data_IF_687408842899
#
_entry.id   IF_687408842899
#
_cell.length_a   1.000
_cell.length_b   1.000
_cell.length_c   1.000
_cell.angle_alpha   90.00
_cell.angle_beta   90.00
_cell.angle_gamma   90.00
#
_symmetry.space_group_name_H-M   'P 1'
#
loop_
_entity.id
_entity.type
_entity.pdbx_description
1 polymer ?
#
# COMPACT_ATOMS: atom_id res chain seq x y z
N UNK A 1 11.23 -13.30 -53.42
CA UNK A 1 10.33 -13.53 -55.07
C UNK A 1 9.63 -13.58 -54.71
N UNK A 2 8.48 -12.00 -54.28
CA UNK A 2 6.94 -12.08 -54.30
C UNK A 2 6.46 -11.11 -55.87
N UNK A 3 5.87 -12.63 -56.35
CA UNK A 3 4.87 -12.10 -57.57
C UNK A 3 3.38 -12.53 -57.05
N UNK A 4 2.85 -11.83 -56.18
CA UNK A 4 0.74 -11.95 -55.96
C UNK A 4 0.45 -10.55 -57.16
N UNK A 5 0.21 -11.12 -58.22
CA UNK A 5 -0.58 -10.14 -59.29
C UNK A 5 -1.98 -10.76 -59.29
N UNK A 6 -3.24 -9.96 -59.42
CA UNK A 6 -4.81 -10.06 -58.86
C UNK A 6 -4.84 -9.55 -57.80
N UNK A 7 -6.05 -9.08 -58.19
CA UNK A 7 -7.28 -8.22 -57.60
C UNK A 7 -7.43 -8.51 -55.95
N UNK A 8 -7.54 -10.01 -55.97
CA UNK A 8 -7.96 -10.91 -54.44
C UNK A 8 -6.38 -10.73 -53.79
N UNK A 9 -5.51 -10.33 -54.15
CA UNK A 9 -3.81 -10.12 -53.19
C UNK A 9 -4.14 -8.92 -52.55
N UNK A 10 -4.75 -7.94 -52.75
CA UNK A 10 -4.65 -6.75 -52.12
C UNK A 10 -5.76 -7.08 -50.73
N UNK A 11 -6.93 -7.91 -51.02
CA UNK A 11 -7.86 -8.20 -49.97
C UNK A 11 -7.32 -8.97 -49.40
N UNK A 12 -6.86 -9.97 -49.31
CA UNK A 12 -5.83 -11.16 -48.29
C UNK A 12 -4.84 -10.22 -47.70
N UNK A 13 -4.63 -9.27 -48.26
CA UNK A 13 -3.64 -8.77 -47.27
C UNK A 13 -3.97 -7.59 -45.89
N UNK A 14 -5.08 -7.03 -47.05
CA UNK A 14 -5.51 -5.88 -46.13
C UNK A 14 -6.46 -6.70 -44.63
N UNK A 15 -6.97 -7.84 -45.11
CA UNK A 15 -7.66 -8.83 -44.33
C UNK A 15 -6.70 -9.22 -43.34
N UNK A 16 -5.31 -9.92 -43.64
CA UNK A 16 -4.39 -10.08 -42.67
C UNK A 16 -3.63 -9.44 -41.60
N UNK A 17 -3.70 -7.85 -42.22
CA UNK A 17 -3.91 -6.72 -41.40
C UNK A 17 -4.45 -6.58 -40.28
N UNK A 18 -5.93 -6.61 -40.74
CA UNK A 18 -6.83 -6.21 -40.13
C UNK A 18 -7.40 -7.22 -38.95
N UNK A 19 -6.66 -8.54 -38.93
CA UNK A 19 -6.84 -9.36 -37.91
C UNK A 19 -5.71 -9.42 -37.32
N UNK A 20 -4.15 -8.93 -37.49
CA UNK A 20 -3.93 -8.43 -36.98
C UNK A 20 -3.94 -7.26 -35.82
N UNK A 21 -4.41 -5.96 -35.80
CA UNK A 21 -4.79 -5.32 -34.96
C UNK A 21 -5.65 -5.69 -33.80
N UNK A 22 -6.83 -6.58 -33.98
CA UNK A 22 -7.89 -6.86 -33.67
C UNK A 22 -6.93 -7.66 -32.07
N UNK A 23 -5.42 -8.65 -32.16
CA UNK A 23 -5.22 -9.47 -31.32
C UNK A 23 -4.21 -8.74 -30.49
N UNK A 24 -3.76 -7.28 -30.91
CA UNK A 24 -2.98 -6.13 -30.13
C UNK A 24 -3.31 -5.88 -28.33
N UNK A 25 -4.84 -6.37 -28.87
CA UNK A 25 -5.43 -6.11 -27.08
C UNK A 25 -4.13 -6.90 -25.90
N UNK A 26 -3.69 -6.59 -25.32
CA UNK A 26 -2.58 -7.34 -24.50
C UNK A 26 -3.44 -6.59 -23.38
N UNK A 27 -4.33 -7.89 -22.32
CA UNK A 27 -4.80 -7.51 -21.31
C UNK A 27 -3.44 -6.88 -20.22
N UNK A 28 -4.02 -5.77 -19.71
CA UNK A 28 -2.78 -5.86 -18.49
C UNK A 28 -2.49 -6.68 -17.51
N UNK A 29 -1.25 -7.84 -17.48
CA UNK A 29 -0.98 -8.58 -16.22
C UNK A 29 -1.11 -8.32 -15.30
N UNK A 30 -2.23 -8.78 -14.54
CA UNK A 30 -2.60 -8.81 -13.40
C UNK A 30 -1.33 -9.24 -12.49
N UNK A 31 -0.73 -8.39 -11.91
CA UNK A 31 0.71 -9.10 -10.76
C UNK A 31 -0.47 -10.16 -10.01
N UNK A 32 0.16 -11.18 -9.98
CA UNK A 32 0.20 -12.29 -8.73
C UNK A 32 0.13 -11.75 -7.43
N UNK A 33 -1.17 -11.91 -6.52
CA UNK A 33 -1.01 -11.31 -5.25
C UNK A 33 0.35 -12.12 -4.44
N UNK A 34 0.87 -11.29 -3.97
CA UNK A 34 1.89 -11.81 -3.19
C UNK A 34 1.59 -13.34 -2.03
N UNK A 35 2.26 -14.12 -2.06
CA UNK A 35 2.08 -15.15 -0.58
C UNK A 35 1.48 -14.58 0.05
N UNK A 36 0.52 -14.96 0.80
CA UNK A 36 0.00 -14.71 1.91
C UNK A 36 0.06 -15.59 3.17
N UNK A 37 1.17 -15.86 3.41
CA UNK A 37 1.61 -16.60 4.67
C UNK A 37 0.37 -15.77 5.61
N UNK A 38 -0.33 -16.21 6.49
CA UNK A 38 -1.03 -15.65 7.74
C UNK A 38 -0.23 -15.11 8.91
N UNK A 39 0.45 -13.59 8.79
CA UNK A 39 0.90 -13.15 9.70
C UNK A 39 -0.08 -13.82 10.94
N UNK A 40 0.57 -14.05 12.37
CA UNK A 40 -0.60 -14.44 13.22
C UNK A 40 -1.43 -13.66 13.53
N UNK A 41 -1.30 -12.62 13.70
CA UNK A 41 -2.10 -11.39 13.97
C UNK A 41 -2.57 -11.18 12.61
N UNK A 42 -4.03 -11.04 12.55
CA UNK A 42 -4.87 -10.52 11.58
C UNK A 42 -4.89 -9.03 11.07
N UNK A 43 -4.88 -8.09 12.02
CA UNK A 43 -4.73 -6.68 12.16
C UNK A 43 -3.65 -6.24 12.99
N UNK A 44 -3.32 -4.69 12.45
CA UNK A 44 -2.44 -4.21 13.46
C UNK A 44 -3.13 -2.62 13.45
N UNK A 45 -3.08 -2.38 14.64
CA UNK A 45 -3.32 -0.42 15.42
C UNK A 45 -2.48 0.14 15.42
N UNK A 46 -2.46 1.32 14.70
CA UNK A 46 -1.12 1.98 14.64
C UNK A 46 -1.35 3.53 15.12
N UNK A 47 -0.75 4.01 16.38
CA UNK A 47 -1.11 5.13 16.90
C UNK A 47 -0.49 6.38 16.31
N UNK A 48 -1.15 7.28 15.83
CA UNK A 48 -1.00 8.60 15.28
C UNK A 48 -0.52 9.71 16.49
N UNK A 49 0.35 10.58 16.25
CA UNK A 49 0.72 11.78 16.98
C UNK A 49 -0.45 12.95 16.50
N UNK A 50 -1.17 13.44 17.05
CA UNK A 50 -2.35 15.04 16.54
C UNK A 50 -0.85 15.57 16.11
N UNK A 51 -1.28 16.29 14.75
CA UNK A 51 -0.82 17.65 14.22
C UNK A 51 -1.87 18.33 14.27
N UNK A 52 -1.90 19.59 13.74
CA UNK A 52 -3.04 20.95 13.63
C UNK A 52 -3.82 20.23 13.25
N UNK A 53 -3.63 19.45 11.61
CA UNK A 53 -4.68 19.45 10.66
C UNK A 53 -4.87 18.06 10.82
N UNK A 54 -6.00 17.24 11.45
CA UNK A 54 -6.07 16.38 12.09
C UNK A 54 -6.74 15.70 11.13
N UNK A 55 -7.85 16.34 10.09
CA UNK A 55 -8.35 16.46 8.39
C UNK A 55 -7.47 15.21 7.50
N UNK A 56 -6.58 16.55 7.06
CA UNK A 56 -5.47 16.09 6.00
C UNK A 56 -4.34 14.93 6.81
N UNK A 57 -3.82 14.65 7.87
CA UNK A 57 -3.43 13.87 8.37
C UNK A 57 -4.24 12.44 8.53
N UNK A 58 -5.65 12.60 8.90
CA UNK A 58 -6.46 10.96 8.43
C UNK A 58 -6.44 11.09 7.14
N UNK A 59 -6.80 11.63 6.05
CA UNK A 59 -6.82 11.55 4.51
C UNK A 59 -5.64 10.93 4.17
N UNK A 60 -4.29 11.34 4.42
CA UNK A 60 -3.33 10.77 4.10
C UNK A 60 -2.37 9.59 4.51
N UNK A 61 -3.25 9.37 5.83
CA UNK A 61 -3.24 7.83 6.61
C UNK A 61 -3.72 6.94 6.02
N UNK A 62 -5.21 7.04 5.54
CA UNK A 62 -5.99 6.37 4.96
C UNK A 62 -5.51 5.45 4.08
N UNK A 63 -4.83 6.66 2.93
CA UNK A 63 -4.28 5.76 1.88
C UNK A 63 -3.11 5.32 2.16
N UNK A 64 -2.15 5.22 3.20
CA UNK A 64 -1.30 4.10 3.58
C UNK A 64 -1.82 3.01 4.22
N UNK A 65 -2.57 3.52 5.26
CA UNK A 65 -3.62 2.15 5.60
C UNK A 65 -3.65 1.00 4.67
N UNK A 66 -4.58 1.27 3.54
CA UNK A 66 -4.79 0.81 2.52
C UNK A 66 -4.23 -0.24 1.51
N UNK A 67 -2.94 0.84 1.47
CA UNK A 67 -2.19 0.49 0.42
C UNK A 67 -0.86 -0.95 1.98
N UNK A 68 -1.25 -0.70 2.46
CA UNK A 68 -0.25 -1.79 3.75
C UNK A 68 -0.77 -2.86 3.83
N UNK A 69 -2.38 -2.43 3.91
CA UNK A 69 -3.21 -3.37 4.13
C UNK A 69 -3.22 -4.76 2.57
N UNK A 70 -3.32 -3.71 1.87
CA UNK A 70 -3.10 -4.93 -0.07
C UNK A 70 -1.98 -5.28 0.23
N UNK A 71 -1.09 -5.03 0.98
CA UNK A 71 0.31 -5.42 0.73
C UNK A 71 0.67 -6.59 2.06
N UNK A 72 0.52 -6.91 2.96
CA UNK A 72 0.61 -7.58 3.92
C UNK A 72 -0.33 -8.67 4.02
N UNK A 73 -1.89 -8.57 3.33
CA UNK A 73 -2.85 -9.14 3.83
C UNK A 73 -3.55 -9.13 5.03
N UNK A 74 -3.36 -8.48 5.90
CA UNK A 74 -4.31 -8.00 7.20
C UNK A 74 -4.62 -6.20 7.03
N UNK A 75 -5.69 -6.31 8.40
CA UNK A 75 -6.46 -5.19 8.40
C UNK A 75 -4.95 -4.04 9.16
N UNK A 76 -5.22 -2.96 8.66
CA UNK A 76 -4.14 -1.53 9.12
C UNK A 76 -5.11 -0.69 9.59
N UNK A 77 -5.64 -0.62 10.51
CA UNK A 77 -6.04 0.51 11.86
C UNK A 77 -5.28 1.69 12.10
N UNK A 78 -5.65 3.16 12.12
CA UNK A 78 -5.00 4.22 12.66
C UNK A 78 -6.40 4.78 14.18
N UNK A 79 -5.47 5.23 14.53
CA UNK A 79 -5.76 5.97 16.08
C UNK A 79 -5.70 6.75 16.42
N UNK A 80 -6.29 8.09 17.01
CA UNK A 80 -5.56 9.31 17.14
C UNK A 80 -4.70 9.11 18.48
N UNK A 81 -3.51 9.69 18.88
CA UNK A 81 -3.24 9.63 20.28
C UNK A 81 -3.61 10.93 20.80
N UNK A 82 -4.06 10.72 22.44
CA UNK A 82 -5.09 12.47 22.40
C UNK A 82 -3.94 13.55 22.66
N UNK A 83 -3.12 12.91 23.57
CA UNK A 83 -2.11 13.93 23.82
C UNK A 83 -0.68 13.82 24.06
N UNK A 84 0.60 14.79 23.89
CA UNK A 84 2.11 14.17 24.17
C UNK A 84 2.25 13.34 25.36
N UNK A 85 1.34 14.29 26.14
CA UNK A 85 2.06 14.35 28.25
C UNK A 85 2.22 12.36 28.54
N UNK A 86 1.30 11.80 27.65
CA UNK A 86 0.78 10.33 28.56
C UNK A 86 0.83 9.56 27.34
N UNK A 87 2.15 9.84 26.45
CA UNK A 87 1.61 9.28 24.64
C UNK A 87 2.11 7.79 24.84
N UNK A 88 3.46 7.18 25.80
CA UNK A 88 3.65 5.91 26.00
C UNK A 88 2.40 5.17 26.71
N UNK A 89 1.95 5.56 27.91
CA UNK A 89 0.75 4.98 28.33
C UNK A 89 -0.29 4.81 27.70
N UNK A 90 -0.83 5.61 26.99
CA UNK A 90 -1.98 5.47 26.12
C UNK A 90 -1.57 4.46 24.55
N UNK A 91 -0.23 4.27 24.73
CA UNK A 91 0.44 3.47 23.60
C UNK A 91 -0.02 2.09 24.17
N UNK A 92 0.26 1.71 25.21
CA UNK A 92 0.12 0.55 26.00
C UNK A 92 -1.23 0.27 26.60
N UNK A 93 -2.05 0.80 26.89
CA UNK A 93 -3.53 1.47 27.51
C UNK A 93 -4.57 0.95 26.37
N UNK A 94 -4.02 1.42 25.29
CA UNK A 94 -4.87 1.15 23.84
C UNK A 94 -4.07 -0.14 23.12
N UNK A 95 -3.51 -0.90 23.58
CA UNK A 95 -2.71 -2.15 22.81
C UNK A 95 -2.34 -1.55 21.29
N UNK A 96 -1.87 -0.51 21.31
CA UNK A 96 -0.84 -0.37 20.11
C UNK A 96 -0.30 -1.51 19.37
N UNK A 97 -0.07 -1.60 18.16
CA UNK A 97 1.22 -2.07 18.10
C UNK A 97 2.14 -1.35 17.41
N UNK A 98 1.67 -0.14 16.85
CA UNK A 98 3.32 0.75 16.26
C UNK A 98 2.54 1.90 16.32
N UNK A 99 3.67 2.93 16.50
CA UNK A 99 3.32 4.32 16.29
C UNK A 99 3.63 5.45 15.69
N UNK A 100 3.26 6.54 14.84
CA UNK A 100 4.24 7.34 14.34
C UNK A 100 5.15 8.12 15.70
N UNK A 101 5.78 7.90 16.33
CA UNK A 101 7.07 9.04 16.89
C UNK A 101 7.33 9.57 16.20
N UNK A 102 7.95 10.96 17.59
CA UNK A 102 8.63 11.97 17.10
C UNK A 102 10.05 11.53 18.14
N UNK A 103 11.52 12.01 17.14
CA UNK A 103 12.79 12.06 18.09
C UNK A 103 12.52 11.32 19.73
N UNK A 104 11.24 12.63 20.37
CA UNK A 104 11.91 12.63 21.86
C UNK A 104 10.68 11.20 22.43
N UNK A 105 9.59 11.65 21.82
CA UNK A 105 8.79 10.01 22.32
C UNK A 105 8.98 8.84 21.98
N UNK A 106 10.23 8.53 20.61
CA UNK A 106 10.46 7.16 20.35
C UNK A 106 11.48 7.03 21.32
N UNK A 107 12.27 7.99 21.55
CA UNK A 107 13.42 7.75 22.67
C UNK A 107 12.95 7.16 24.56
N UNK A 108 11.80 8.09 24.38
CA UNK A 108 11.06 7.66 26.18
C UNK A 108 10.29 6.19 25.82
N UNK A 109 9.70 5.98 24.49
CA UNK A 109 9.19 4.63 24.26
C UNK A 109 10.32 3.66 24.12
N UNK A 110 10.80 3.64 23.56
CA UNK A 110 12.11 2.56 23.73
C UNK A 110 12.81 1.89 24.65
N UNK A 111 12.79 3.58 25.72
CA UNK A 111 13.64 3.11 26.51
C UNK A 111 12.74 2.41 28.19
N UNK A 112 11.35 3.30 27.85
CA UNK A 112 10.36 2.33 28.77
C UNK A 112 9.70 0.73 28.39
N UNK A 113 9.60 0.48 26.87
CA UNK A 113 8.70 -0.26 26.74
C UNK A 113 9.83 -1.05 25.37
N UNK A 114 10.60 -1.14 25.29
CA UNK A 114 11.33 -1.85 24.52
C UNK A 114 11.23 -1.73 22.62
N UNK A 115 10.06 -0.61 22.58
CA UNK A 115 9.79 -0.77 21.19
C UNK A 115 10.94 -0.28 19.91
N UNK A 116 11.16 -0.81 18.58
CA UNK A 116 11.43 -0.92 17.35
C UNK A 116 11.65 0.37 16.70
N UNK A 117 12.74 1.11 16.45
CA UNK A 117 12.38 1.45 15.11
C UNK A 117 12.73 1.08 13.44
N UNK A 118 11.40 1.01 13.23
CA UNK A 118 11.26 0.53 11.49
C UNK A 118 11.38 1.23 10.30
N UNK A 119 10.93 2.46 10.64
CA UNK A 119 11.24 3.18 9.69
C UNK A 119 10.91 4.48 10.11
N UNK A 120 11.63 5.23 8.88
CA UNK A 120 11.88 6.74 9.19
C UNK A 120 10.93 7.74 8.00
N UNK A 121 9.94 8.57 7.96
CA UNK A 121 9.46 9.31 6.69
C UNK A 121 10.67 9.91 6.88
N UNK A 122 10.83 10.04 5.04
CA UNK A 122 12.10 11.24 4.63
C UNK A 122 11.71 13.10 3.75
#
# INVERSE_FOLDING_TARGET
MLRFTGSNGLVVSLVAALVAFAAACEEPKKQEPLPKTPFGQQELLIGLIPEQNIFLQRKRHQFLGKYLSDRLGIAIHFTSLSRYGNIVDRFTAEKMDGAFFGSFTYALAHSQLGVEALARPV
#
